data_IF_075029006894
#
_entry.id   IF_075029006894
#
_cell.length_a   1.000
_cell.length_b   1.000
_cell.length_c   1.000
_cell.angle_alpha   90.00
_cell.angle_beta   90.00
_cell.angle_gamma   90.00
#
_symmetry.space_group_name_H-M   'P 1'
#
loop_
_entity.id
_entity.type
_entity.pdbx_description
1 polymer ?
#
# COMPACT_ATOMS: atom_id res chain seq x y z
N UNK A 1 -5.57 -0.79 12.71
CA UNK A 1 -5.06 -1.14 13.34
C UNK A 1 -3.79 -0.49 14.43
N UNK A 2 -3.14 0.45 14.06
CA UNK A 2 -2.25 1.03 14.91
C UNK A 2 -2.91 0.93 16.61
N UNK A 3 -3.95 1.85 17.11
CA UNK A 3 -4.72 1.25 17.70
C UNK A 3 -5.00 0.10 18.83
N UNK A 4 -5.08 -0.64 17.86
CA UNK A 4 -5.52 -2.01 18.22
C UNK A 4 -3.90 -2.84 19.10
N UNK A 5 -2.86 -2.77 17.86
CA UNK A 5 -0.95 -2.70 18.22
C UNK A 5 -1.13 -2.21 19.92
N UNK A 6 -1.19 -0.66 19.73
CA UNK A 6 -1.07 0.42 21.10
C UNK A 6 -1.86 -0.32 22.36
N UNK A 7 -2.97 -1.11 22.51
CA UNK A 7 -3.76 -1.35 23.38
C UNK A 7 -2.92 -2.90 23.78
N UNK A 8 -2.32 -3.41 22.77
CA UNK A 8 -1.98 -4.90 23.19
C UNK A 8 -0.32 -4.68 23.52
N UNK A 9 0.34 -3.78 23.21
CA UNK A 9 1.88 -2.96 23.79
C UNK A 9 1.46 -2.47 25.45
N UNK A 10 0.31 -2.10 25.45
CA UNK A 10 0.18 -1.18 26.48
C UNK A 10 -0.16 -2.84 27.88
N UNK A 11 -1.52 -3.43 27.38
CA UNK A 11 -1.33 -4.66 28.13
C UNK A 11 -0.12 -5.77 28.36
N UNK A 12 0.59 -5.78 27.56
CA UNK A 12 2.30 -6.56 27.69
C UNK A 12 3.16 -5.88 28.31
N UNK A 13 2.93 -4.34 28.53
CA UNK A 13 3.64 -3.49 29.69
C UNK A 13 5.17 -3.17 28.46
N UNK A 14 5.03 -3.21 26.83
CA UNK A 14 5.86 -2.59 26.20
C UNK A 14 5.91 -1.25 26.15
N UNK A 15 7.53 -0.84 26.52
CA UNK A 15 7.49 0.73 26.81
C UNK A 15 7.32 1.63 25.35
N UNK A 16 6.60 2.90 25.40
CA UNK A 16 6.56 3.89 24.37
C UNK A 16 7.22 3.25 23.23
N UNK A 17 8.52 3.82 24.03
CA UNK A 17 9.97 3.97 22.96
C UNK A 17 11.27 2.93 23.04
N UNK A 18 10.37 1.61 23.26
CA UNK A 18 10.85 0.18 22.70
C UNK A 18 11.47 0.29 21.48
N UNK A 19 12.31 -0.08 20.86
CA UNK A 19 12.76 -0.72 19.48
C UNK A 19 11.35 -1.93 19.09
N UNK A 20 11.02 -2.73 20.34
CA UNK A 20 10.16 -3.55 19.74
C UNK A 20 8.62 -2.80 19.34
N UNK A 21 8.30 -2.03 20.30
CA UNK A 21 7.22 -1.15 19.23
C UNK A 21 7.22 -0.58 18.35
N UNK A 22 8.41 0.24 17.76
CA UNK A 22 9.03 0.56 16.54
C UNK A 22 8.58 -0.21 15.68
N UNK A 23 9.41 -1.53 15.96
CA UNK A 23 9.30 -2.75 14.77
C UNK A 23 7.77 -3.77 14.45
N UNK A 24 7.40 -3.60 15.63
CA UNK A 24 5.84 -3.74 15.30
C UNK A 24 4.54 -2.76 14.59
N UNK A 25 4.88 -1.90 14.56
CA UNK A 25 4.54 -0.69 14.16
C UNK A 25 4.74 -0.62 12.49
N UNK A 26 6.19 -0.59 12.11
CA UNK A 26 6.88 -0.94 11.15
C UNK A 26 6.42 -2.23 10.35
N UNK A 27 5.82 -3.15 11.40
CA UNK A 27 5.11 -4.25 10.69
C UNK A 27 3.86 -4.61 10.39
N UNK A 28 3.17 -3.57 10.37
CA UNK A 28 1.86 -3.36 10.27
C UNK A 28 1.83 -2.90 9.12
N UNK A 29 2.56 -1.54 8.64
CA UNK A 29 2.67 -0.93 7.58
C UNK A 29 2.73 -2.06 6.37
N UNK A 30 4.34 -2.60 6.47
CA UNK A 30 4.41 -3.43 5.79
C UNK A 30 3.16 -4.92 5.49
N UNK A 31 2.69 -5.03 6.52
CA UNK A 31 1.91 -5.84 6.48
C UNK A 31 0.44 -5.75 5.32
N UNK A 32 0.25 -4.33 5.83
CA UNK A 32 -0.94 -3.25 4.90
C UNK A 32 -0.27 -3.34 3.42
N UNK A 33 0.60 -3.14 2.94
CA UNK A 33 1.36 -3.43 1.44
C UNK A 33 0.09 -4.64 0.96
N UNK A 34 -0.44 -5.36 1.45
CA UNK A 34 -1.37 -6.56 1.33
C UNK A 34 -2.57 -6.49 0.33
N UNK A 35 -2.83 -4.80 0.95
CA UNK A 35 -3.74 -4.37 0.18
C UNK A 35 -3.66 -4.07 -1.44
N UNK A 36 -2.43 -4.32 -1.96
CA UNK A 36 -2.06 -3.70 -3.40
C UNK A 36 -1.77 -5.19 -3.96
N UNK A 37 -2.01 -6.22 -3.19
CA UNK A 37 -2.34 -7.74 -3.88
C UNK A 37 -3.40 -7.69 -5.39
N UNK A 38 -4.11 -7.17 -4.84
CA UNK A 38 -5.19 -7.12 -5.55
C UNK A 38 -5.31 -6.50 -6.88
N UNK A 39 -5.43 -6.73 -8.12
CA UNK A 39 -5.41 -6.56 -8.78
C UNK A 39 -6.82 -5.37 -9.59
N UNK A 40 -7.18 -4.70 -8.33
CA UNK A 40 -8.74 -4.79 -8.83
C UNK A 40 -8.60 -2.99 -8.09
N UNK A 41 -9.68 -2.11 -8.56
CA UNK A 41 -9.72 -1.04 -8.85
C UNK A 41 -9.44 -0.26 -7.09
N UNK A 42 -8.41 0.34 -7.30
CA UNK A 42 -7.84 1.13 -5.78
C UNK A 42 -6.77 1.87 -6.13
N UNK A 43 -6.11 2.31 -5.39
CA UNK A 43 -4.99 3.59 -5.26
C UNK A 43 -4.12 3.47 -6.32
N UNK A 44 -3.99 2.03 -7.01
CA UNK A 44 -2.87 1.75 -8.03
C UNK A 44 -3.52 1.39 -9.11
N UNK A 45 -4.99 1.32 -8.95
CA UNK A 45 -5.64 1.30 -10.57
C UNK A 45 -5.12 2.06 -11.92
N UNK A 46 -4.88 3.55 -11.65
CA UNK A 46 -4.37 3.92 -12.44
C UNK A 46 -2.99 3.65 -12.91
N UNK A 47 -1.80 2.89 -11.78
CA UNK A 47 -0.47 2.39 -12.51
C UNK A 47 -1.08 1.03 -13.23
N UNK A 48 -2.28 -0.04 -12.83
CA UNK A 48 -2.34 -0.94 -13.64
C UNK A 48 -2.95 -0.40 -15.25
N UNK A 49 -3.95 0.63 -15.24
CA UNK A 49 -4.26 1.08 -16.38
C UNK A 49 -3.30 1.70 -17.10
N UNK A 50 -2.58 2.33 -16.80
CA UNK A 50 -1.11 2.55 -18.26
C UNK A 50 -0.11 0.90 -17.86
N UNK A 51 -0.04 0.07 -17.15
CA UNK A 51 0.26 -1.21 -17.76
C UNK A 51 -0.21 -1.70 -18.53
N UNK A 52 -1.29 -1.71 -18.67
CA UNK A 52 -2.57 -2.44 -19.39
C UNK A 52 -2.22 -2.09 -21.27
N UNK A 53 -2.39 -0.33 -20.80
CA UNK A 53 -2.98 0.14 -22.20
C UNK A 53 -1.11 0.07 -22.97
N UNK A 54 -0.30 -0.19 -22.34
CA UNK A 54 0.59 0.33 -23.16
C UNK A 54 1.39 -1.25 -23.39
N UNK A 55 0.67 -2.61 -22.88
CA UNK A 55 0.48 -3.97 -22.91
C UNK A 55 -0.32 -4.30 -24.34
N UNK A 56 -1.15 -3.98 -24.21
CA UNK A 56 -2.60 -3.53 -24.94
C UNK A 56 -2.03 -2.94 -26.68
N UNK A 57 -1.11 -2.12 -26.55
CA UNK A 57 -1.02 -1.02 -27.85
C UNK A 57 0.66 -2.09 -28.35
N UNK A 58 1.19 -3.05 -27.36
CA UNK A 58 2.40 -3.84 -28.05
C UNK A 58 2.08 -5.05 -27.91
N UNK A 59 0.74 -5.41 -27.99
CA UNK A 59 -0.35 -6.73 -28.65
C UNK A 59 0.15 -7.75 -27.94
N UNK A 60 -0.23 -7.29 -26.20
CA UNK A 60 -0.06 -8.16 -25.23
C UNK A 60 -0.92 -7.82 -24.28
N UNK A 61 -1.66 -8.83 -23.44
CA UNK A 61 -2.67 -8.71 -22.98
C UNK A 61 -2.27 -8.62 -20.94
N UNK A 62 -2.61 -7.83 -20.59
CA UNK A 62 -1.98 -8.35 -18.71
C UNK A 62 -2.81 -9.34 -17.99
N UNK A 63 -1.98 -9.97 -17.45
CA UNK A 63 -2.34 -10.97 -16.79
C UNK A 63 -2.73 -10.44 -15.53
N UNK A 64 -3.89 -10.59 -15.14
CA UNK A 64 -4.37 -10.22 -14.03
C UNK A 64 -4.02 -11.44 -12.42
N UNK A 65 -4.30 -12.81 -13.06
CA UNK A 65 -3.73 -13.64 -12.38
C UNK A 65 -2.37 -13.90 -11.92
N UNK A 66 -1.63 -13.52 -12.77
CA UNK A 66 0.08 -13.86 -12.87
C UNK A 66 0.40 -12.14 -11.38
N UNK A 67 -0.56 -11.54 -11.78
CA UNK A 67 -0.40 -10.02 -10.76
C UNK A 67 -1.01 -10.69 -9.77
N UNK A 68 -1.87 -11.00 -9.48
CA UNK A 68 -2.25 -11.91 -7.96
C UNK A 68 -1.13 -12.66 -7.81
N UNK A 69 -0.53 -13.52 -8.06
CA UNK A 69 -0.04 -14.50 -7.35
C UNK A 69 1.21 -14.00 -7.35
N UNK A 70 1.60 -13.56 -8.01
CA UNK A 70 3.01 -12.74 -7.64
C UNK A 70 3.24 -11.58 -7.02
N UNK A 71 2.11 -10.89 -6.71
CA UNK A 71 1.97 -9.72 -5.47
C UNK A 71 1.91 -10.24 -4.46
N UNK A 72 0.84 -11.59 -4.23
CA UNK A 72 1.10 -12.11 -3.04
C UNK A 72 2.29 -12.70 -2.26
N UNK A 73 3.12 -13.48 -3.33
CA UNK A 73 4.43 -13.89 -2.63
C UNK A 73 5.17 -13.24 -2.87
N UNK A 74 5.24 -11.86 -3.10
CA UNK A 74 6.57 -11.17 -2.57
C UNK A 74 5.77 -10.18 -1.74
N UNK A 75 4.59 -10.62 -1.37
CA UNK A 75 4.25 -9.71 0.09
C UNK A 75 4.43 -10.80 0.79
N UNK A 76 3.85 -11.58 0.76
CA UNK A 76 4.16 -12.73 2.20
C UNK A 76 5.54 -13.18 2.40
N UNK A 77 6.40 -13.47 1.39
CA UNK A 77 7.65 -13.06 1.34
C UNK A 77 8.65 -12.42 2.09
N UNK A 78 8.31 -10.97 1.92
CA UNK A 78 8.38 -9.26 3.10
C UNK A 78 7.96 -9.67 3.85
N UNK A 79 6.55 -9.87 4.17
CA UNK A 79 5.94 -9.88 5.85
C UNK A 79 7.23 -11.08 6.21
N UNK A 80 7.29 -12.17 6.21
CA UNK A 80 7.93 -13.49 6.71
C UNK A 80 9.25 -12.92 6.79
N UNK A 81 9.90 -12.55 5.82
CA UNK A 81 11.64 -11.74 6.00
C UNK A 81 11.73 -11.01 7.19
N UNK A 82 10.43 -9.80 7.03
CA UNK A 82 10.71 -8.78 7.84
C UNK A 82 10.71 -9.19 9.32
N UNK A 83 9.74 -10.13 9.47
CA UNK A 83 9.50 -11.29 10.97
C UNK A 83 11.02 -12.06 11.48
N UNK A 84 11.39 -12.74 10.51
CA UNK A 84 12.59 -13.30 11.07
C UNK A 84 14.10 -12.35 10.97
N UNK A 85 14.21 -11.29 10.28
CA UNK A 85 14.57 -10.29 10.61
C UNK A 85 14.59 -9.71 12.35
N UNK A 86 13.67 -9.40 12.68
CA UNK A 86 13.52 -8.74 14.19
C UNK A 86 13.96 -10.06 15.07
N UNK A 87 13.44 -11.10 14.62
CA UNK A 87 13.43 -12.55 15.61
C UNK A 87 15.05 -12.85 15.62
N UNK A 88 15.80 -12.82 14.45
CA UNK A 88 17.17 -13.67 14.58
C UNK A 88 18.46 -12.59 14.35
N UNK A 89 18.29 -11.57 13.44
CA UNK A 89 18.91 -10.42 13.18
C UNK A 89 19.37 -9.45 14.04
N UNK A 90 18.04 -9.01 14.60
CA UNK A 90 17.91 -7.64 14.53
C UNK A 90 18.22 -7.94 16.18
N UNK A 91 17.34 -9.37 17.05
CA UNK A 91 17.18 -10.11 17.89
C UNK A 91 16.67 -9.16 19.29
N UNK A 92 15.52 -9.04 18.99
CA UNK A 92 14.77 -7.94 19.33
C UNK A 92 14.44 -8.88 20.30
N UNK A 93 14.07 -8.16 21.99
CA UNK A 93 13.55 -9.17 22.81
C UNK A 93 11.85 -9.07 23.20
N UNK A 94 11.58 -10.22 22.73
CA UNK A 94 9.82 -10.56 22.62
C UNK A 94 9.30 -10.99 23.72
N UNK A 95 10.30 -11.15 24.76
CA UNK A 95 9.66 -11.50 26.33
C UNK A 95 8.32 -10.75 26.59
N UNK A 96 8.29 -9.74 26.55
CA UNK A 96 7.12 -8.65 26.78
C UNK A 96 5.92 -9.43 26.66
N UNK A 97 5.82 -9.99 24.92
CA UNK A 97 4.73 -10.66 24.83
C UNK A 97 4.37 -11.68 24.77
N UNK A 98 4.95 -12.73 25.46
CA UNK A 98 4.80 -13.82 25.99
C UNK A 98 3.94 -13.15 27.58
N UNK A 99 3.82 -11.97 27.85
CA UNK A 99 2.79 -11.94 29.05
C UNK A 99 1.26 -11.66 28.37
N UNK A 100 1.19 -11.41 27.17
CA UNK A 100 -0.28 -11.23 26.95
C UNK A 100 -1.17 -12.42 27.08
N UNK A 101 -1.76 -12.46 27.90
CA UNK A 101 -2.94 -12.91 28.60
C UNK A 101 -4.15 -12.24 28.11
N UNK A 102 -5.07 -12.88 27.19
CA UNK A 102 -6.61 -12.67 27.31
C UNK A 102 -7.56 -12.15 28.51
N UNK A 103 -7.04 -13.17 29.83
CA UNK A 103 -8.12 -12.94 30.92
C UNK A 103 -7.66 -11.62 31.37
N UNK A 104 -6.63 -11.23 31.32
CA UNK A 104 -6.08 -9.98 31.86
C UNK A 104 -6.87 -8.78 31.18
N UNK A 105 -7.64 -8.90 30.09
CA UNK A 105 -8.64 -7.54 29.54
C UNK A 105 -9.69 -7.49 29.90
N UNK A 106 -9.75 -8.13 31.03
CA UNK A 106 -11.15 -8.12 31.89
C UNK A 106 -12.44 -7.87 31.16
N UNK A 107 -12.23 -8.59 30.22
CA UNK A 107 -13.15 -8.80 28.98
C UNK A 107 -14.56 -9.31 29.64
N UNK A 108 -15.52 -8.63 29.41
CA UNK A 108 -16.88 -9.11 30.06
C UNK A 108 -17.42 -10.12 28.92
N UNK A 109 -18.29 -10.81 29.15
CA UNK A 109 -19.13 -11.66 27.77
C UNK A 109 -19.77 -10.62 27.28
N UNK A 110 -20.31 -9.22 28.22
CA UNK A 110 -20.61 -8.02 27.44
C UNK A 110 -20.04 -7.62 26.39
N UNK A 111 -18.97 -7.59 26.79
CA UNK A 111 -17.50 -6.50 26.14
C UNK A 111 -17.32 -7.16 24.61
N UNK A 112 -17.46 -8.93 24.72
CA UNK A 112 -17.38 -9.73 23.62
C UNK A 112 -17.97 -9.41 22.98
N UNK A 113 -19.38 -9.05 23.33
CA UNK A 113 -20.81 -8.80 22.60
C UNK A 113 -20.86 -7.71 21.68
N UNK A 114 -20.97 -7.80 20.41
CA UNK A 114 -20.94 -6.45 19.24
C UNK A 114 -22.28 -5.57 19.65
N UNK A 115 -22.17 -4.28 20.11
CA UNK A 115 -23.75 -3.60 20.73
C UNK A 115 -23.95 -3.27 19.08
N UNK A 116 -25.23 -2.92 19.24
CA UNK A 116 -25.99 -2.52 17.68
C UNK A 116 -25.92 -1.80 16.98
N UNK A 117 -24.70 -0.26 17.50
CA UNK A 117 -24.09 0.51 17.14
C UNK A 117 -22.75 -0.10 15.62
N UNK A 118 -22.48 -0.76 16.52
CA UNK A 118 -21.55 -2.13 16.36
C UNK A 118 -21.37 -2.60 14.81
N UNK A 119 -22.86 -3.63 15.38
CA UNK A 119 -23.04 -4.20 14.32
C UNK A 119 -23.74 -3.63 13.03
N UNK A 120 -23.94 -2.50 13.04
CA UNK A 120 -24.38 -1.58 11.71
C UNK A 120 -23.07 -0.92 11.52
N UNK A 121 -22.21 -0.29 12.22
CA UNK A 121 -20.90 -0.19 11.24
C UNK A 121 -20.57 -1.39 10.99
N UNK A 122 -20.31 -2.35 11.21
CA UNK A 122 -19.40 -3.27 10.70
C UNK A 122 -20.47 -3.33 9.21
N UNK A 123 -21.75 -3.86 9.30
CA UNK A 123 -22.99 -3.87 8.01
C UNK A 123 -22.60 -3.24 6.94
N UNK A 124 -22.29 -1.53 7.53
CA UNK A 124 -21.90 -0.63 6.32
C UNK A 124 -20.65 -0.93 6.08
N UNK A 125 -19.59 -1.44 6.77
CA UNK A 125 -17.91 -1.82 5.64
C UNK A 125 -18.22 -2.54 4.96
N UNK A 126 -18.94 -3.53 5.27
CA UNK A 126 -18.85 -4.72 4.47
C UNK A 126 -19.81 -4.70 3.46
N UNK A 127 -20.59 -4.04 3.77
CA UNK A 127 -21.63 -3.35 1.92
C UNK A 127 -20.40 -2.76 1.62
N UNK A 128 -20.03 -1.99 1.40
CA UNK A 128 -18.55 -1.13 0.82
C UNK A 128 -17.68 -1.84 0.41
N UNK A 129 -17.12 -2.81 0.98
CA UNK A 129 -16.78 -3.78 0.40
C UNK A 129 -17.10 -4.39 -0.98
N UNK A 130 -18.15 -5.30 -0.04
CA UNK A 130 -18.93 -6.23 -1.35
C UNK A 130 -19.61 -5.52 -2.62
N UNK A 131 -19.93 -4.19 -2.23
CA UNK A 131 -19.55 -2.67 -3.87
C UNK A 131 -18.68 -2.86 -4.51
N UNK A 132 -17.72 -2.83 -3.87
CA UNK A 132 -16.01 -2.50 -4.30
C UNK A 132 -16.16 -3.75 -5.34
N UNK A 133 -16.03 -4.63 -4.56
CA UNK A 133 -15.53 -6.01 -5.55
C UNK A 133 -16.77 -6.41 -6.21
N UNK A 134 -17.97 -6.37 -5.70
CA UNK A 134 -19.22 -6.55 -7.26
C UNK A 134 -18.76 -5.43 -8.50
N UNK A 135 -18.34 -4.22 -8.53
CA UNK A 135 -17.97 -3.57 -9.66
C UNK A 135 -16.69 -4.23 -10.10
N UNK A 136 -15.39 -4.82 -9.74
CA UNK A 136 -14.71 -5.69 -10.05
C UNK A 136 -15.19 -6.82 -10.85
N UNK A 137 -15.98 -7.45 -10.76
CA UNK A 137 -16.29 -9.13 -11.01
C UNK A 137 -17.64 -8.78 -12.12
N UNK A 138 -18.55 -7.70 -11.93
CA UNK A 138 -19.59 -7.40 -13.17
C UNK A 138 -18.83 -7.30 -14.17
N UNK A 139 -19.55 -7.58 -15.44
CA UNK A 139 -18.97 -7.24 -16.55
C UNK A 139 -19.26 -5.32 -16.46
N UNK A 140 -17.98 -4.88 -17.57
CA UNK A 140 -18.16 -3.19 -17.51
C UNK A 140 -19.22 -2.58 -18.12
N UNK A 141 -20.22 -3.06 -18.36
CA UNK A 141 -21.76 -2.89 -19.21
C UNK A 141 -23.08 -2.55 -17.58
N UNK A 142 -22.61 -3.40 -16.82
CA UNK A 142 -23.31 -3.26 -15.80
C UNK A 142 -23.30 -1.69 -15.24
N UNK A 143 -24.67 -1.52 -14.48
CA UNK A 143 -25.28 -0.74 -13.64
C UNK A 143 -24.40 -0.37 -13.03
N UNK A 144 -24.25 -1.25 -12.17
CA UNK A 144 -22.90 -1.06 -10.76
C UNK A 144 -21.48 -0.85 -10.93
N UNK A 145 -21.23 -1.27 -12.66
CA UNK A 145 -19.43 -1.17 -12.50
C UNK A 145 -19.78 0.18 -13.02
N UNK A 146 -20.91 0.60 -14.23
CA UNK A 146 -20.58 1.69 -15.04
C UNK A 146 -21.14 3.28 -13.91
N UNK A 147 -21.81 3.22 -12.82
CA UNK A 147 -21.77 3.97 -11.61
C UNK A 147 -20.16 4.40 -11.03
N UNK A 148 -20.09 2.77 -10.86
CA UNK A 148 -18.51 2.93 -9.80
C UNK A 148 -17.56 3.98 -11.12
N UNK A 149 -17.78 3.24 -11.99
CA UNK A 149 -16.49 3.94 -12.88
C UNK A 149 -16.65 5.63 -13.13
N UNK A 150 -18.39 5.95 -13.01
CA UNK A 150 -18.33 7.69 -12.95
C UNK A 150 -17.97 8.22 -12.13
N UNK A 151 -17.96 7.64 -10.82
CA UNK A 151 -18.69 8.52 -9.32
C UNK A 151 -17.07 8.24 -8.62
N UNK A 152 -16.22 7.03 -8.70
CA UNK A 152 -15.04 6.92 -8.44
C UNK A 152 -15.46 5.92 -7.33
N UNK A 153 -14.11 5.29 -6.86
CA UNK A 153 -13.95 4.28 -5.47
C UNK A 153 -14.07 5.34 -4.17
N UNK A 154 -13.75 6.43 -3.92
CA UNK A 154 -14.13 7.03 -3.01
C UNK A 154 -15.42 7.87 -2.57
N UNK A 155 -16.15 8.07 -3.41
CA UNK A 155 -17.60 8.24 -2.84
C UNK A 155 -18.28 7.32 -2.15
N UNK A 156 -18.27 6.38 -2.57
CA UNK A 156 -18.76 5.43 -1.84
C UNK A 156 -18.87 5.30 0.17
N UNK A 157 -17.25 5.45 0.23
CA UNK A 157 -17.17 6.09 1.50
C UNK A 157 -17.95 7.53 2.04
N UNK A 158 -17.39 7.87 1.23
CA UNK A 158 -18.15 9.47 1.45
C UNK A 158 -19.63 9.11 1.94
N UNK A 159 -20.80 8.52 0.77
CA UNK A 159 -22.00 8.47 0.98
C UNK A 159 -21.79 7.69 1.99
N UNK A 160 -21.52 6.48 2.38
CA UNK A 160 -22.13 6.38 3.71
C UNK A 160 -21.57 6.44 4.67
N UNK A 161 -19.99 6.97 5.03
CA UNK A 161 -20.51 8.57 5.92
C UNK A 161 -21.06 9.29 6.29
N UNK A 162 -21.92 10.01 5.53
CA UNK A 162 -22.73 10.78 5.65
C UNK A 162 -24.03 10.51 5.61
N UNK A 163 -24.32 9.16 5.75
CA UNK A 163 -25.40 8.68 6.01
C UNK A 163 -25.56 7.79 7.46
N UNK A 164 -23.99 7.37 8.26
CA UNK A 164 -24.08 6.99 9.35
C UNK A 164 -23.98 8.54 10.33
N UNK A 165 -23.87 10.09 9.64
CA UNK A 165 -24.05 10.96 10.61
C UNK A 165 -25.80 11.34 10.24
N UNK A 166 -26.11 11.15 9.48
CA UNK A 166 -28.07 11.61 9.44
C UNK A 166 -28.53 10.62 9.95
N UNK A 167 -28.42 9.62 9.82
CA UNK A 167 -29.29 8.12 10.59
C UNK A 167 -28.97 8.48 12.27
N UNK A 168 -30.26 8.35 12.81
CA UNK A 168 -30.29 8.65 14.11
C UNK A 168 -30.25 7.70 15.16
N UNK A 169 -30.26 7.23 16.36
CA UNK A 169 -30.41 6.51 17.50
C UNK A 169 -32.06 6.30 17.99
N UNK A 170 -32.32 5.40 18.21
CA UNK A 170 -33.50 5.36 19.35
C UNK A 170 -33.46 6.97 20.42
N UNK A 171 -32.65 7.44 20.36
CA UNK A 171 -32.48 8.49 21.86
C UNK A 171 -32.53 9.91 20.73
N UNK A 172 -32.24 9.75 19.50
CA UNK A 172 -32.10 10.87 18.81
C UNK A 172 -30.99 11.32 18.49
N UNK A 173 -29.81 10.80 18.60
CA UNK A 173 -28.28 10.98 18.33
C UNK A 173 -27.70 10.31 17.23
N UNK A 174 -27.23 11.10 16.87
CA UNK A 174 -26.61 10.40 15.35
C UNK A 174 -25.54 9.25 15.48
N UNK A 175 -25.62 8.36 14.79
CA UNK A 175 -24.88 7.19 14.56
C UNK A 175 -23.75 7.48 14.65
N UNK A 176 -22.99 8.50 13.87
CA UNK A 176 -21.51 9.22 14.05
C UNK A 176 -21.79 10.34 13.91
N UNK A 177 -20.94 11.19 14.90
CA UNK A 177 -21.16 13.10 15.21
C UNK A 177 -19.98 13.50 14.42
N UNK A 178 -20.03 13.37 12.69
CA UNK A 178 -19.33 13.39 11.96
C UNK A 178 -18.26 14.86 12.84
N UNK A 179 -18.90 15.81 13.42
CA UNK A 179 -17.79 16.67 13.46
C UNK A 179 -17.26 16.61 14.60
N UNK A 180 -17.75 16.43 15.66
CA UNK A 180 -16.27 15.51 16.89
C UNK A 180 -15.55 14.87 16.44
N UNK A 181 -16.00 14.34 15.03
CA UNK A 181 -14.78 13.19 14.73
C UNK A 181 -14.15 13.87 14.16
N UNK A 182 -14.16 14.79 13.24
CA UNK A 182 -13.20 15.44 12.23
C UNK A 182 -12.01 15.84 12.81
N UNK A 183 -13.03 16.99 14.14
CA UNK A 183 -12.07 18.26 14.76
C UNK A 183 -11.10 17.02 15.83
N UNK A 184 -11.55 15.80 16.48
CA UNK A 184 -10.99 15.49 17.65
C UNK A 184 -10.20 14.02 16.99
N UNK A 185 -10.28 13.14 16.04
CA UNK A 185 -9.88 11.95 15.46
C UNK A 185 -9.25 12.21 14.15
N UNK A 186 -8.92 13.65 13.76
CA UNK A 186 -8.60 13.62 11.98
C UNK A 186 -7.09 14.34 12.47
N UNK A 187 -6.42 13.45 11.88
CA UNK A 187 -4.94 14.59 11.58
C UNK A 187 -4.73 15.28 10.58
N UNK A 188 -5.46 16.29 11.17
CA UNK A 188 -5.66 17.56 9.80
C UNK A 188 -3.93 17.81 9.44
N UNK A 189 -2.89 17.79 10.07
CA UNK A 189 -1.46 17.94 9.47
C UNK A 189 -1.20 16.82 8.46
N UNK A 190 -1.59 15.38 9.03
CA UNK A 190 -1.18 14.69 7.56
C UNK A 190 -1.81 14.36 6.31
N UNK A 191 -3.33 15.24 6.44
CA UNK A 191 -4.11 15.13 5.67
C UNK A 191 -3.62 16.09 4.50
N UNK A 192 -2.92 17.83 5.27
CA UNK A 192 -2.53 18.79 4.57
C UNK A 192 -1.39 18.20 3.83
N UNK A 193 -0.18 17.20 4.47
CA UNK A 193 1.18 17.02 3.77
C UNK A 193 0.47 16.17 3.13
N UNK A 194 -0.31 14.95 2.97
CA UNK A 194 -0.63 14.30 1.93
C UNK A 194 -1.24 14.95 0.97
N UNK A 195 -1.30 15.99 1.16
CA UNK A 195 -2.78 16.93 0.04
C UNK A 195 -1.28 17.55 -0.64
N UNK A 196 -0.45 18.08 -0.19
CA UNK A 196 0.93 18.85 -0.93
C UNK A 196 1.97 18.06 -1.76
N UNK A 197 2.14 16.70 -1.08
CA UNK A 197 2.75 15.39 -1.76
C UNK A 197 2.10 15.46 -3.07
N UNK A 198 0.94 15.14 -2.99
CA UNK A 198 -0.07 14.65 -3.74
C UNK A 198 0.06 15.76 -5.38
N UNK A 199 -0.08 16.93 -4.81
CA UNK A 199 0.10 17.95 -6.07
C UNK A 199 1.33 18.34 -6.57
N UNK A 200 2.29 17.50 -5.85
CA UNK A 200 3.99 17.69 -6.25
C UNK A 200 3.68 16.76 -7.40
N UNK A 201 3.32 15.54 -6.79
CA UNK A 201 3.59 13.95 -7.18
C UNK A 201 2.68 14.93 -9.35
N UNK A 202 1.61 14.90 -9.09
CA UNK A 202 1.34 15.43 -10.16
C UNK A 202 1.57 16.45 -10.91
N UNK A 203 2.26 17.45 -10.67
CA UNK A 203 3.22 18.27 -11.10
C UNK A 203 4.19 17.07 -11.86
N UNK A 204 4.64 16.43 -11.01
CA UNK A 204 6.08 15.58 -11.93
C UNK A 204 5.45 15.03 -13.05
N UNK A 205 4.45 13.71 -12.98
CA UNK A 205 4.10 13.41 -13.97
C UNK A 205 3.25 13.83 -15.31
N UNK A 206 2.99 15.06 -14.64
CA UNK A 206 2.65 16.07 -15.87
C UNK A 206 3.62 15.88 -17.05
N UNK A 207 2.45 15.85 -18.18
CA UNK A 207 3.22 16.14 -19.46
C UNK A 207 3.52 17.49 -20.03
N UNK A 208 3.17 18.28 -19.56
CA UNK A 208 3.38 19.84 -19.52
C UNK A 208 4.84 20.09 -19.12
N UNK A 209 5.54 19.64 -18.41
CA UNK A 209 6.47 20.08 -17.03
C UNK A 209 7.44 19.09 -17.58
N UNK A 210 7.59 18.41 -18.60
CA UNK A 210 8.49 17.70 -19.34
C UNK A 210 9.45 16.79 -18.22
N UNK A 211 9.13 16.85 -17.02
CA UNK A 211 10.19 16.21 -16.15
C UNK A 211 10.05 14.67 -16.19
N UNK A 212 9.06 13.74 -16.67
CA UNK A 212 8.56 12.67 -16.75
C UNK A 212 9.38 12.60 -18.15
N UNK A 213 9.55 13.10 -19.42
CA UNK A 213 10.14 13.18 -20.18
C UNK A 213 12.37 13.17 -20.43
N UNK A 214 12.10 13.87 -18.91
CA UNK A 214 13.47 14.33 -18.60
C UNK A 214 14.23 12.97 -17.99
N UNK A 215 13.60 12.15 -16.78
CA UNK A 215 13.82 11.00 -16.09
C UNK A 215 13.48 10.01 -17.61
N UNK A 216 12.86 9.48 -18.27
CA UNK A 216 12.52 9.04 -19.87
C UNK A 216 13.76 8.92 -20.33
N UNK A 217 14.73 9.66 -20.80
CA UNK A 217 15.64 10.24 -21.75
C UNK A 217 16.61 9.96 -20.77
N UNK A 218 16.97 9.92 -19.10
CA UNK A 218 18.54 9.21 -18.37
C UNK A 218 17.85 8.00 -18.68
N UNK A 219 16.67 7.13 -18.04
CA UNK A 219 16.60 5.71 -17.86
C UNK A 219 16.59 5.00 -19.08
N UNK A 220 16.23 5.58 -20.27
CA UNK A 220 16.30 4.44 -21.09
C UNK A 220 17.52 3.92 -21.91
N UNK A 221 18.62 4.68 -21.75
CA UNK A 221 19.99 4.03 -22.61
C UNK A 221 20.62 3.14 -21.18
N UNK A 222 19.82 3.18 -19.64
CA UNK A 222 20.93 2.39 -18.62
C UNK A 222 19.52 1.01 -19.12
N UNK A 223 18.37 1.24 -19.30
CA UNK A 223 17.10 -0.25 -18.92
C UNK A 223 17.26 -0.46 -20.54
N UNK A 224 17.37 0.23 -21.49
CA UNK A 224 17.44 -0.23 -22.69
C UNK A 224 18.45 -1.47 -23.12
N UNK A 225 19.68 -1.25 -22.43
CA UNK A 225 20.24 -2.31 -22.92
C UNK A 225 20.60 -4.03 -21.72
N UNK A 226 20.18 -3.23 -20.77
CA UNK A 226 19.54 -4.31 -19.62
C UNK A 226 18.82 -5.65 -20.40
N UNK A 227 19.71 -7.04 -19.90
CA UNK A 227 18.82 -8.38 -19.81
C UNK A 227 17.72 -7.79 -18.43
N UNK A 228 16.89 -8.91 -18.75
CA UNK A 228 15.55 -9.07 -17.74
C UNK A 228 15.84 -8.74 -16.19
N UNK A 229 16.77 -9.72 -15.43
CA UNK A 229 17.52 -9.74 -14.11
C UNK A 229 17.94 -7.93 -13.77
N UNK A 230 18.73 -7.30 -14.54
CA UNK A 230 18.99 -6.13 -13.81
C UNK A 230 18.12 -4.91 -14.63
N UNK A 231 17.18 -5.23 -15.23
CA UNK A 231 16.43 -4.78 -15.47
C UNK A 231 15.51 -4.59 -14.20
N UNK A 232 14.85 -5.79 -14.05
CA UNK A 232 14.06 -5.72 -12.68
C UNK A 232 14.70 -5.10 -11.15
N UNK A 233 15.69 -5.53 -11.06
CA UNK A 233 16.52 -4.98 -10.01
C UNK A 233 16.70 -3.60 -9.82
N UNK A 234 16.78 -2.83 -11.03
CA UNK A 234 16.74 -1.75 -11.35
C UNK A 234 15.73 -0.94 -11.04
N UNK A 235 14.98 -1.37 -12.36
CA UNK A 235 13.37 -0.97 -11.52
C UNK A 235 12.49 -0.90 -10.64
N UNK A 236 12.78 -2.03 -9.40
CA UNK A 236 12.64 -1.51 -8.38
C UNK A 236 13.15 -0.86 -7.17
N UNK A 237 14.77 -0.86 -7.60
CA UNK A 237 15.32 0.31 -6.54
C UNK A 237 15.31 1.25 -6.86
N UNK A 238 15.27 1.72 -7.94
CA UNK A 238 14.77 3.02 -8.44
C UNK A 238 13.38 3.48 -8.12
N UNK A 239 12.42 2.49 -8.27
CA UNK A 239 11.35 3.06 -7.51
C UNK A 239 11.05 2.96 -6.05
N UNK A 240 11.56 2.10 -5.43
CA UNK A 240 11.82 1.82 -4.03
C UNK A 240 12.63 3.67 -3.44
N UNK A 241 13.69 4.09 -4.13
CA UNK A 241 14.45 5.22 -3.68
C UNK A 241 13.10 6.36 -3.47
N UNK A 242 13.37 6.76 -5.27
CA UNK A 242 12.35 7.52 -5.37
C UNK A 242 11.01 7.75 -4.66
N UNK A 243 10.36 7.08 -4.21
CA UNK A 243 8.92 6.53 -3.46
C UNK A 243 9.46 7.46 -2.34
N UNK A 244 10.82 7.13 -1.39
CA UNK A 244 10.71 7.51 -0.46
C UNK A 244 11.14 9.10 -0.52
N UNK A 245 11.85 9.53 -1.74
CA UNK A 245 11.70 10.94 -1.91
C UNK A 245 10.62 11.76 -2.09
N UNK A 246 9.93 10.98 -2.91
CA UNK A 246 8.65 11.92 -3.54
C UNK A 246 7.65 11.26 -3.21
N UNK A 247 6.91 10.82 -4.29
CA UNK A 247 5.38 10.00 -4.07
C UNK A 247 5.03 8.87 -4.74
N UNK A 248 4.72 7.81 -4.45
CA UNK A 248 4.43 6.32 -5.27
C UNK A 248 3.82 6.33 -6.45
N UNK A 249 3.11 7.27 -6.16
CA UNK A 249 1.94 6.72 -7.42
C UNK A 249 2.60 7.92 -8.62
N UNK A 250 3.64 9.01 -8.94
CA UNK A 250 3.67 9.53 -9.75
C UNK A 250 5.36 8.57 -9.53
N UNK A 251 5.70 7.82 -9.14
CA UNK A 251 6.57 7.34 -9.03
C UNK A 251 6.24 6.03 -10.20
N UNK A 252 5.32 5.35 -9.52
CA UNK A 252 4.97 4.29 -10.78
C UNK A 252 4.26 4.54 -11.76
N UNK A 253 3.87 5.69 -11.83
CA UNK A 253 3.71 6.15 -13.73
C UNK A 253 4.97 6.21 -14.40
N UNK A 254 5.65 7.14 -13.69
CA UNK A 254 6.93 7.54 -14.31
C UNK A 254 7.68 6.11 -15.12
N UNK A 255 7.55 5.17 -13.93
CA UNK A 255 8.97 4.38 -13.98
C UNK A 255 7.64 3.09 -15.33
N UNK A 256 6.63 2.83 -15.15
CA UNK A 256 6.21 1.85 -15.90
C UNK A 256 5.93 2.34 -17.11
N UNK A 257 5.57 4.09 -17.22
CA UNK A 257 5.65 4.71 -18.67
C UNK A 257 7.02 4.44 -19.50
N UNK A 258 8.41 4.08 -18.99
CA UNK A 258 9.52 4.24 -19.31
C UNK A 258 10.00 2.96 -19.31
N UNK A 259 9.77 1.40 -18.57
CA UNK A 259 10.08 0.08 -18.10
C UNK A 259 8.95 -0.90 -18.90
N UNK A 260 7.81 -0.56 -18.92
CA UNK A 260 6.69 -1.90 -19.87
C UNK A 260 6.63 -1.85 -21.49
N UNK A 261 7.29 -0.53 -22.14
CA UNK A 261 7.54 -0.83 -23.32
C UNK A 261 8.63 -1.86 -23.33
N UNK A 262 9.99 -1.31 -22.70
CA UNK A 262 11.28 -2.32 -22.70
C UNK A 262 10.84 -3.53 -22.29
N UNK A 263 9.75 -3.63 -21.22
CA UNK A 263 9.31 -5.51 -20.99
C UNK A 263 8.76 -6.36 -21.93
N UNK A 264 7.93 -5.27 -22.48
CA UNK A 264 7.18 -5.90 -23.54
C UNK A 264 7.71 -6.36 -24.67
N UNK A 265 9.22 -5.25 -25.25
CA UNK A 265 9.52 -5.82 -26.48
C UNK A 265 10.81 -7.41 -26.04
N UNK A 266 10.94 -7.26 -24.47
CA UNK A 266 12.25 -8.64 -23.88
C UNK A 266 11.13 -9.31 -24.31
N UNK A 267 9.82 -9.37 -23.41
CA UNK A 267 8.40 -10.34 -23.33
C UNK A 267 8.71 -11.25 -25.15
N UNK A 268 8.04 -10.07 -26.06
CA UNK A 268 8.22 -10.65 -27.12
C UNK A 268 9.84 -11.49 -28.40
N UNK A 269 10.47 -11.15 -27.36
CA UNK A 269 11.92 -12.09 -27.74
C UNK A 269 11.76 -12.96 -26.72
N UNK A 270 10.63 -13.86 -25.97
CA UNK A 270 11.21 -14.91 -25.10
C UNK A 270 11.89 -14.26 -23.79
N UNK A 271 11.90 -13.56 -23.19
CA UNK A 271 12.78 -12.72 -21.92
C UNK A 271 11.83 -11.91 -20.86
N UNK A 272 11.70 -12.41 -20.58
CA UNK A 272 10.83 -11.74 -19.38
C UNK A 272 9.26 -11.56 -19.21
N UNK A 273 8.79 -10.94 -18.18
CA UNK A 273 7.07 -10.78 -18.61
C UNK A 273 7.14 -9.27 -17.90
N UNK A 274 6.09 -7.98 -18.83
CA UNK A 274 5.93 -6.87 -18.57
C UNK A 274 4.75 -7.22 -17.67
N UNK A 275 3.78 -7.74 -17.64
CA UNK A 275 2.89 -8.03 -15.49
C UNK A 275 3.77 -8.28 -14.53
N UNK A 276 5.15 -9.02 -14.76
CA UNK A 276 5.87 -9.10 -13.29
C UNK A 276 6.39 -7.92 -13.21
N UNK A 277 6.97 -7.24 -13.92
CA UNK A 277 7.39 -5.73 -14.10
C UNK A 277 6.58 -4.87 -13.62
N UNK A 278 5.50 -4.91 -13.62
CA UNK A 278 4.28 -4.25 -13.66
C UNK A 278 3.82 -4.39 -11.53
N UNK A 279 4.55 -5.45 -11.75
CA UNK A 279 4.03 -6.05 -10.17
C UNK A 279 5.26 -5.25 -9.25
N UNK A 280 6.68 -5.63 -9.81
CA UNK A 280 7.20 -5.11 -9.29
C UNK A 280 7.20 -3.67 -8.89
N UNK A 281 7.26 -2.60 -10.26
CA UNK A 281 7.31 -1.28 -10.15
C UNK A 281 6.17 -1.26 -8.53
N UNK A 282 4.92 -1.58 -9.02
CA UNK A 282 3.84 -1.18 -7.83
C UNK A 282 3.87 -1.48 -6.68
N UNK A 283 4.02 -2.51 -6.53
CA UNK A 283 4.75 -2.84 -5.11
C UNK A 283 6.57 -2.15 -4.16
N UNK A 284 6.91 -1.63 -5.64
CA UNK A 284 8.02 -1.32 -4.83
C UNK A 284 7.62 0.48 -4.82
N UNK A 285 6.74 1.11 -5.35
CA UNK A 285 6.26 2.48 -5.40
C UNK A 285 5.87 2.50 -4.14
N UNK A 286 5.08 1.53 -3.15
CA UNK A 286 4.53 1.43 -1.97
C UNK A 286 5.88 1.32 -0.84
N UNK A 287 6.64 1.12 -0.69
CA UNK A 287 7.82 1.15 0.29
C UNK A 287 8.69 2.52 0.56
N UNK A 288 7.64 2.70 1.42
CA UNK A 288 8.02 4.58 1.47
C UNK A 288 8.18 4.50 3.68
N UNK A 289 9.40 3.60 3.75
CA UNK A 289 9.88 3.46 4.90
C UNK A 289 10.71 4.75 5.59
N UNK A 290 11.21 5.61 4.80
CA UNK A 290 12.47 6.67 5.14
C UNK A 290 11.54 8.32 5.36
N UNK A 291 10.64 8.16 4.88
CA UNK A 291 9.97 9.79 4.83
C UNK A 291 8.54 10.55 5.00
N UNK A 292 7.94 11.02 5.58
CA UNK A 292 6.55 11.53 5.94
C UNK A 292 5.97 11.51 4.48
N UNK A 293 6.82 12.05 3.56
CA UNK A 293 5.72 12.81 3.00
C UNK A 293 5.19 11.63 1.55
N UNK A 294 5.64 10.19 1.41
CA UNK A 294 5.73 9.72 0.43
C UNK A 294 4.69 9.35 -0.08
N UNK A 295 4.16 8.59 1.40
CA UNK A 295 2.28 8.18 1.09
C UNK A 295 1.77 8.06 2.39
N UNK A 296 0.68 8.12 2.28
CA UNK A 296 -0.40 8.45 2.93
C UNK A 296 0.36 7.46 4.62
N UNK A 297 0.06 6.19 4.46
CA UNK A 297 0.35 5.37 5.60
C UNK A 297 1.97 5.82 6.10
N UNK A 298 2.45 6.10 5.30
CA UNK A 298 4.22 6.24 6.17
C UNK A 298 3.97 7.79 6.66
N UNK A 299 3.22 8.53 6.47
CA UNK A 299 2.44 9.88 7.00
C UNK A 299 2.16 9.26 8.37
N UNK A 300 1.33 8.72 8.79
CA UNK A 300 0.33 8.09 9.66
C UNK A 300 1.62 7.28 10.60
N UNK A 301 2.46 6.16 10.12
CA UNK A 301 3.26 5.87 10.77
C UNK A 301 4.91 6.54 11.54
N UNK A 302 5.36 7.58 10.30
CA UNK A 302 6.74 8.03 10.52
C UNK A 302 6.47 9.29 11.37
N UNK A 303 5.02 10.12 11.20
CA UNK A 303 4.67 10.94 12.09
C UNK A 303 4.34 10.53 13.39
N UNK A 304 4.43 9.56 14.46
CA UNK A 304 3.95 8.98 15.21
C UNK A 304 5.42 9.50 16.12
N UNK A 305 5.37 9.99 17.48
CA UNK A 305 6.05 10.51 18.29
C UNK A 305 7.08 9.71 18.81
N UNK A 306 7.36 7.90 18.50
CA UNK A 306 8.00 7.32 19.01
C UNK A 306 8.63 7.12 17.39
N UNK A 307 8.60 7.19 16.70
CA UNK A 307 9.24 7.23 15.25
C UNK A 307 11.05 8.03 15.23
N UNK A 308 11.57 7.52 15.74
CA UNK A 308 13.04 8.17 15.72
C UNK A 308 13.79 8.38 14.13
N UNK A 309 14.23 9.99 14.28
CA UNK A 309 14.54 9.72 13.07
C UNK A 309 15.91 8.44 13.24
N UNK A 310 16.54 7.91 14.05
CA UNK A 310 17.75 7.05 14.17
C UNK A 310 17.20 5.86 13.60
N UNK A 311 15.87 5.35 14.50
CA UNK A 311 14.98 4.33 14.02
C UNK A 311 14.73 3.88 12.63
N UNK A 312 14.30 5.08 11.73
CA UNK A 312 13.81 5.33 10.26
C UNK A 312 14.99 4.71 9.38
N UNK A 313 15.96 5.47 10.00
CA UNK A 313 17.51 5.55 8.79
C UNK A 313 18.27 4.02 8.89
N UNK A 314 18.14 3.36 10.42
CA UNK A 314 18.73 2.23 10.62
C UNK A 314 18.05 1.26 10.17
N UNK A 315 16.69 1.34 10.59
CA UNK A 315 15.54 0.10 10.53
C UNK A 315 14.82 -0.01 9.02
N UNK A 316 14.14 1.28 8.71
CA UNK A 316 13.70 1.74 7.11
C UNK A 316 14.75 1.28 6.25
N UNK A 317 15.70 1.64 6.03
CA UNK A 317 17.00 1.67 5.10
C UNK A 317 17.33 -0.09 4.82
N UNK A 318 17.02 -0.83 6.17
CA UNK A 318 17.21 -2.52 6.14
C UNK A 318 16.01 -3.06 5.17
N UNK A 319 14.73 -2.77 6.19
CA UNK A 319 13.60 -2.75 5.15
C UNK A 319 13.78 -2.80 4.06
N UNK A 320 13.97 -1.41 3.38
CA UNK A 320 13.85 -1.17 2.21
C UNK A 320 14.83 -2.19 1.47
N UNK A 321 16.14 -2.51 1.62
CA UNK A 321 16.61 -3.47 1.05
C UNK A 321 16.39 -4.91 0.78
N UNK A 322 15.77 -5.57 1.99
CA UNK A 322 15.29 -6.70 2.58
C UNK A 322 14.23 -6.70 1.11
N UNK A 323 13.17 -5.85 1.17
CA UNK A 323 12.12 -5.49 -0.24
C UNK A 323 12.89 -5.38 -1.74
N UNK A 324 13.72 -4.86 -1.71
CA UNK A 324 14.61 -4.97 -2.77
C UNK A 324 14.89 -6.37 -3.33
N UNK A 325 15.53 -6.83 -2.15
CA UNK A 325 16.62 -8.03 -2.60
C UNK A 325 15.32 -9.27 -3.22
N UNK A 326 14.24 -9.07 -2.41
CA UNK A 326 13.34 -9.96 -2.41
C UNK A 326 12.39 -10.00 -3.50
N UNK A 327 11.77 -8.58 -3.46
CA UNK A 327 10.84 -8.41 -4.92
C UNK A 327 11.64 -9.03 -5.82
N UNK A 328 12.75 -8.72 -6.26
CA UNK A 328 13.46 -9.01 -7.77
C UNK A 328 13.76 -10.09 -7.35
N UNK A 329 14.14 -11.42 -6.68
CA UNK A 329 14.27 -12.47 -6.75
C UNK A 329 13.21 -13.11 -7.21
N UNK A 330 11.89 -12.60 -6.77
CA UNK A 330 11.19 -13.28 -6.99
C UNK A 330 10.53 -13.23 -8.47
N UNK A 331 10.35 -11.86 -8.72
CA UNK A 331 10.11 -11.38 -10.03
C UNK A 331 11.05 -11.66 -11.43
N UNK A 332 12.28 -12.06 -10.74
CA UNK A 332 13.56 -12.53 -11.71
C UNK A 332 12.90 -13.82 -12.31
N UNK A 333 12.92 -14.44 -11.20
CA UNK A 333 12.31 -16.35 -11.50
C UNK A 333 11.10 -16.21 -12.11
N UNK A 334 10.05 -15.54 -11.82
CA UNK A 334 8.77 -15.79 -12.18
C UNK A 334 8.45 -15.14 -13.40
N UNK A 335 9.61 -14.36 -13.89
CA UNK A 335 9.83 -13.33 -15.42
C UNK A 335 9.88 -14.58 -16.38
N UNK A 336 11.02 -15.20 -15.66
CA UNK A 336 11.48 -16.62 -16.38
C UNK A 336 10.46 -17.87 -16.57
N UNK A 337 9.82 -18.08 -16.00
CA UNK A 337 8.76 -19.31 -15.72
C UNK A 337 7.98 -18.99 -16.72
N UNK A 338 6.63 -17.84 -16.55
CA UNK A 338 5.88 -17.16 -17.40
C UNK A 338 5.99 -16.37 -18.52
#
# INVERSE_FOLDING_TARGET
>A
WYPILDGICDMCGVEKDSDLKRELLLGIYISAMGAYVLPFKGVHLSSIAIISGIMESSGLTFNNALYLVTATLVVLAFVLAYALFIRFVWKTDLSALKNFDVDKMNLTEADLKMNFKQKVLLGFMVFGIIFLLASMVLPDDSIITAFYNKVGSTWIWIVLFAILCMVRDKEGKPFINGVKLLQSKTMWGIVAVAGCFTICGSAIASDELGIKDAIASFLAPVLGSASWPIMVILCVAISTIFTNITNGMPVSFTINAVCIPLACTMQMNGEGNATILGVATILASMCAFLTNGSIAYATVLLGREEMTNKFIFTKGVVTNIIFIVLASAICIVFGYLF
#
